data_IF_094337903694
#
_entry.id   IF_094337903694
#
_cell.length_a   1.000
_cell.length_b   1.000
_cell.length_c   1.000
_cell.angle_alpha   90.00
_cell.angle_beta   90.00
_cell.angle_gamma   90.00
#
_symmetry.space_group_name_H-M   'P 1'
#
loop_
_entity.id
_entity.type
_entity.pdbx_description
1 polymer ?
#
# COMPACT_ATOMS: atom_id res chain seq x y z
N UNK A 1 5.45 -14.14 -1.35
CA UNK A 1 6.37 -14.22 -2.69
C UNK A 1 7.74 -15.13 -2.82
N UNK A 2 7.38 -15.57 -3.95
CA UNK A 2 8.38 -16.60 -4.09
C UNK A 2 9.95 -15.74 -3.63
N UNK A 3 11.00 -17.18 -3.06
CA UNK A 3 12.04 -16.53 -3.04
C UNK A 3 13.36 -16.11 -4.12
N UNK A 4 13.39 -15.38 -4.40
CA UNK A 4 14.16 -14.70 -4.96
C UNK A 4 15.82 -15.72 -5.79
N UNK A 5 15.67 -15.95 -7.01
CA UNK A 5 16.26 -16.87 -7.54
C UNK A 5 17.89 -16.14 -7.31
N UNK A 6 19.07 -17.35 -7.08
CA UNK A 6 20.33 -17.37 -7.30
C UNK A 6 20.59 -17.96 -8.87
N UNK A 7 20.86 -17.63 -9.69
CA UNK A 7 21.21 -19.15 -10.88
C UNK A 7 22.83 -19.14 -11.31
N UNK A 8 23.19 -20.03 -11.27
CA UNK A 8 24.64 -20.41 -11.59
C UNK A 8 25.01 -21.21 -12.69
N UNK A 9 25.69 -20.95 -13.41
CA UNK A 9 26.37 -21.48 -15.24
C UNK A 9 27.33 -21.21 -15.02
N UNK A 10 27.56 -23.02 -15.52
CA UNK A 10 28.74 -23.49 -15.73
C UNK A 10 28.61 -24.78 -16.62
N UNK A 11 29.23 -25.11 -17.43
CA UNK A 11 29.78 -26.32 -18.43
C UNK A 11 30.28 -27.39 -18.41
N UNK A 12 31.56 -27.04 -17.14
CA UNK A 12 31.45 -28.10 -16.22
C UNK A 12 30.51 -28.54 -14.76
N UNK A 13 30.27 -29.87 -15.12
CA UNK A 13 29.34 -30.04 -14.49
C UNK A 13 29.76 -30.47 -12.87
N UNK A 14 31.15 -30.74 -12.26
CA UNK A 14 31.72 -30.85 -11.21
C UNK A 14 31.73 -29.70 -10.35
N UNK A 15 32.23 -28.52 -11.61
CA UNK A 15 32.15 -27.10 -10.88
C UNK A 15 30.92 -26.71 -10.28
N UNK A 16 30.02 -26.70 -11.53
CA UNK A 16 28.74 -26.53 -11.17
C UNK A 16 28.03 -27.05 -9.59
N UNK A 17 28.08 -28.61 -9.66
CA UNK A 17 27.79 -29.40 -8.34
C UNK A 17 28.04 -28.60 -7.23
N UNK A 18 29.88 -28.73 -7.19
CA UNK A 18 30.23 -27.57 -5.97
C UNK A 18 29.49 -26.42 -6.05
N UNK A 19 30.01 -25.39 -6.68
CA UNK A 19 28.46 -24.02 -6.81
C UNK A 19 27.54 -24.66 -6.42
N UNK A 20 26.72 -24.81 -6.80
CA UNK A 20 25.21 -25.28 -6.08
C UNK A 20 25.12 -25.47 -4.45
N UNK A 21 26.11 -26.51 -4.16
CA UNK A 21 26.14 -27.07 -3.18
C UNK A 21 26.22 -26.10 -2.11
N UNK A 22 27.64 -25.18 -2.51
CA UNK A 22 27.78 -24.04 -1.33
C UNK A 22 26.89 -23.19 -1.33
N UNK A 23 26.10 -22.55 -2.52
CA UNK A 23 25.07 -22.09 -2.50
C UNK A 23 23.77 -22.02 -2.02
N UNK A 24 23.47 -23.62 -1.85
CA UNK A 24 22.49 -24.03 -1.22
C UNK A 24 22.58 -24.17 0.60
N UNK A 25 23.54 -24.60 0.50
CA UNK A 25 24.44 -24.82 2.32
C UNK A 25 23.90 -23.31 3.00
N UNK A 26 24.38 -22.36 2.05
CA UNK A 26 24.03 -20.85 2.71
C UNK A 26 22.86 -19.93 2.57
N UNK A 27 22.53 -20.41 1.14
CA UNK A 27 21.69 -19.63 1.10
C UNK A 27 19.88 -20.03 0.79
N UNK A 28 20.00 -21.31 0.70
CA UNK A 28 18.09 -21.85 0.47
C UNK A 28 17.52 -21.94 1.34
N UNK A 29 17.60 -21.17 2.96
CA UNK A 29 16.92 -20.62 3.63
C UNK A 29 15.96 -19.11 2.76
N UNK A 30 16.58 -17.96 2.25
CA UNK A 30 15.64 -16.89 2.01
C UNK A 30 15.74 -16.97 0.16
N UNK A 31 16.72 -17.69 -0.74
CA UNK A 31 16.32 -17.90 -1.90
C UNK A 31 17.06 -19.29 -2.59
N UNK A 32 16.17 -19.36 -3.94
CA UNK A 32 16.12 -20.54 -4.76
C UNK A 32 16.84 -20.74 -5.91
N UNK A 33 18.33 -21.63 -5.57
CA UNK A 33 19.09 -21.93 -6.15
C UNK A 33 18.73 -22.71 -7.59
N UNK A 34 18.86 -22.33 -9.05
CA UNK A 34 18.81 -22.53 -10.03
C UNK A 34 20.22 -22.94 -10.58
N UNK A 35 20.63 -24.19 -11.87
CA UNK A 35 21.39 -24.01 -12.39
C UNK A 35 21.38 -24.12 -13.58
N UNK A 36 22.16 -23.61 -14.72
CA UNK A 36 22.29 -23.87 -16.30
C UNK A 36 23.80 -24.52 -16.84
N UNK A 37 23.70 -25.80 -17.30
CA UNK A 37 25.03 -26.10 -18.19
C UNK A 37 25.32 -25.82 -19.42
N UNK A 38 25.12 -24.42 -19.60
CA UNK A 38 25.19 -23.74 -20.65
C UNK A 38 24.27 -21.94 -20.58
N UNK A 39 25.19 -20.88 -21.34
CA UNK A 39 24.70 -19.63 -21.31
C UNK A 39 23.25 -19.49 -21.96
N UNK A 40 23.27 -20.42 -23.20
CA UNK A 40 22.02 -20.82 -24.05
C UNK A 40 20.61 -21.34 -22.97
N UNK A 41 20.89 -22.50 -22.07
CA UNK A 41 19.96 -22.82 -21.36
C UNK A 41 19.62 -21.64 -20.00
N UNK A 42 20.20 -21.38 -19.45
CA UNK A 42 20.38 -20.32 -18.45
C UNK A 42 19.38 -18.70 -19.05
N UNK A 43 19.35 -18.53 -20.13
CA UNK A 43 18.85 -17.38 -20.64
C UNK A 43 17.91 -17.70 -21.36
N UNK A 44 17.21 -19.20 -21.34
CA UNK A 44 15.40 -19.40 -21.58
C UNK A 44 15.62 -19.55 -19.74
N UNK A 45 16.01 -20.28 -18.89
CA UNK A 45 15.86 -19.67 -17.55
C UNK A 45 15.23 -18.76 -17.12
N UNK A 46 16.06 -17.61 -17.94
CA UNK A 46 15.62 -15.97 -17.10
C UNK A 46 14.65 -15.62 -18.08
N UNK A 47 14.46 -16.17 -19.27
CA UNK A 47 12.87 -15.59 -20.15
C UNK A 47 11.89 -16.29 -19.10
N UNK A 48 11.84 -17.25 -18.84
CA UNK A 48 10.53 -18.25 -18.32
C UNK A 48 10.48 -17.48 -16.64
N UNK A 49 11.44 -17.24 -16.04
CA UNK A 49 11.64 -16.56 -14.93
C UNK A 49 11.28 -14.90 -14.64
N UNK A 50 11.15 -14.05 -16.12
CA UNK A 50 10.57 -13.08 -16.05
C UNK A 50 9.07 -12.73 -16.58
N UNK A 51 8.69 -13.87 -17.44
CA UNK A 51 7.85 -14.14 -17.80
C UNK A 51 6.77 -14.02 -16.79
N UNK A 52 6.80 -15.58 -15.45
CA UNK A 52 6.85 -15.72 -14.12
C UNK A 52 6.70 -14.25 -12.77
N UNK A 53 7.49 -13.52 -13.60
CA UNK A 53 7.57 -12.02 -12.38
C UNK A 53 8.57 -13.14 -11.46
N UNK A 54 9.62 -13.68 -11.49
CA UNK A 54 10.11 -14.41 -10.17
C UNK A 54 11.05 -13.35 -10.29
N UNK A 55 11.57 -12.93 -8.96
CA UNK A 55 12.93 -12.10 -8.70
C UNK A 55 14.16 -12.89 -8.69
N UNK A 56 15.35 -12.16 -9.63
CA UNK A 56 16.79 -12.95 -9.86
C UNK A 56 17.38 -11.99 -9.07
N UNK A 57 18.13 -12.53 -7.55
CA UNK A 57 18.88 -11.51 -7.02
C UNK A 57 20.19 -12.14 -7.63
N UNK A 58 21.13 -12.79 -7.91
CA UNK A 58 21.83 -13.11 -8.18
C UNK A 58 22.59 -13.79 -9.68
N UNK A 59 23.07 -13.54 -10.59
CA UNK A 59 23.80 -14.41 -11.75
C UNK A 59 25.58 -15.05 -11.41
N UNK A 60 25.60 -15.94 -11.57
CA UNK A 60 27.30 -16.46 -11.27
C UNK A 60 27.42 -17.36 -12.62
N UNK A 61 28.26 -16.84 -13.21
CA UNK A 61 28.78 -17.37 -14.79
C UNK A 61 30.10 -17.65 -14.77
N UNK A 62 30.56 -18.85 -15.25
CA UNK A 62 31.76 -19.14 -15.76
C UNK A 62 32.47 -18.83 -16.89
N UNK A 63 33.36 -17.69 -16.84
CA UNK A 63 33.72 -17.16 -17.68
C UNK A 63 34.28 -17.76 -19.28
N UNK A 64 34.82 -19.32 -19.20
CA UNK A 64 34.81 -20.14 -20.60
C UNK A 64 34.03 -21.27 -20.38
N UNK A 65 32.67 -20.53 -21.26
CA UNK A 65 31.91 -21.52 -21.76
C UNK A 65 31.70 -21.81 -23.30
N UNK A 66 31.36 -22.90 -23.79
CA UNK A 66 31.23 -23.11 -25.04
C UNK A 66 30.21 -22.36 -25.60
N UNK A 67 30.45 -21.71 -27.03
CA UNK A 67 29.36 -20.75 -27.60
C UNK A 67 29.14 -19.66 -27.12
N UNK A 68 29.31 -19.66 -26.27
CA UNK A 68 28.90 -18.01 -25.59
C UNK A 68 29.30 -18.13 -23.98
N UNK A 69 30.05 -17.19 -23.88
CA UNK A 69 30.99 -16.46 -22.64
C UNK A 69 30.26 -16.06 -21.71
N UNK A 70 30.79 -16.25 -20.49
CA UNK A 70 29.98 -15.43 -18.91
C UNK A 70 29.73 -13.92 -19.28
N UNK A 71 30.47 -13.77 -19.96
CA UNK A 71 29.94 -12.33 -20.09
C UNK A 71 29.47 -12.17 -21.27
N UNK A 72 29.46 -12.58 -22.25
CA UNK A 72 28.33 -12.85 -23.30
C UNK A 72 27.08 -12.81 -23.04
N UNK A 73 26.94 -14.03 -22.25
CA UNK A 73 25.47 -14.02 -21.21
C UNK A 73 24.83 -13.08 -19.69
N UNK A 74 26.24 -12.65 -19.38
CA UNK A 74 25.94 -11.46 -18.29
C UNK A 74 25.06 -10.33 -18.90
N UNK A 75 25.98 -10.13 -20.10
CA UNK A 75 25.29 -9.02 -21.06
C UNK A 75 23.88 -9.04 -21.61
N UNK A 76 23.59 -9.95 -22.32
CA UNK A 76 21.83 -10.16 -22.57
C UNK A 76 21.03 -10.82 -21.57
N UNK A 77 21.48 -11.35 -20.43
CA UNK A 77 20.58 -11.28 -19.20
C UNK A 77 20.78 -9.72 -18.39
N UNK A 78 21.27 -8.91 -18.47
CA UNK A 78 21.34 -7.51 -17.81
C UNK A 78 20.02 -6.76 -18.54
N UNK A 79 20.13 -6.83 -19.99
CA UNK A 79 18.55 -6.58 -20.62
C UNK A 79 17.38 -7.63 -20.34
N UNK A 80 17.05 -8.67 -19.45
CA UNK A 80 16.30 -8.87 -19.13
C UNK A 80 15.59 -9.00 -17.42
N UNK A 81 16.94 -8.87 -16.87
CA UNK A 81 16.96 -8.78 -15.14
C UNK A 81 17.86 -7.82 -14.90
N UNK A 82 17.73 -6.62 -15.23
CA UNK A 82 19.06 -5.02 -15.15
C UNK A 82 19.00 -4.98 -13.40
N UNK A 83 18.44 -5.18 -12.35
CA UNK A 83 18.58 -5.69 -10.99
C UNK A 83 19.70 -6.95 -10.61
N UNK A 84 19.10 -7.45 -11.41
CA UNK A 84 19.93 -8.60 -10.26
C UNK A 84 21.68 -8.33 -10.23
N UNK A 85 22.05 -9.16 -9.41
CA UNK A 85 23.29 -8.96 -9.03
C UNK A 85 24.12 -9.96 -10.54
N UNK A 86 25.56 -9.69 -10.45
CA UNK A 86 26.53 -10.59 -11.37
C UNK A 86 27.23 -10.52 -11.27
N UNK A 87 28.21 -12.36 -10.59
CA UNK A 87 29.64 -11.94 -10.34
C UNK A 87 30.06 -13.32 -11.72
N UNK A 88 31.24 -13.39 -11.75
CA UNK A 88 31.96 -14.35 -13.01
C UNK A 88 33.09 -15.23 -12.26
N UNK A 89 32.46 -16.14 -12.20
CA UNK A 89 33.91 -17.14 -11.80
C UNK A 89 34.93 -17.19 -13.22
N UNK A 90 36.52 -17.49 -12.58
CA UNK A 90 37.38 -17.20 -13.39
C UNK A 90 38.36 -17.84 -13.00
N UNK A 91 39.19 -18.14 -13.75
CA UNK A 91 40.66 -18.92 -13.01
C UNK A 91 42.26 -18.45 -13.07
N UNK A 92 41.99 -16.77 -13.58
CA UNK A 92 42.70 -15.82 -14.35
C UNK A 92 44.17 -16.59 -14.49
N UNK A 93 44.34 -16.24 -15.87
CA UNK A 93 45.52 -15.34 -16.89
C UNK A 93 44.82 -15.07 -17.56
N UNK A 94 43.84 -13.67 -18.14
CA UNK A 94 42.96 -13.32 -19.07
C UNK A 94 43.68 -11.77 -19.31
N UNK A 95 43.85 -11.31 -20.63
CA UNK A 95 44.29 -10.06 -20.94
C UNK A 95 43.21 -8.88 -20.86
N UNK A 96 43.85 -7.84 -21.28
CA UNK A 96 43.07 -6.29 -20.96
C UNK A 96 42.02 -6.50 -21.66
N UNK A 97 41.46 -7.41 -23.14
CA UNK A 97 39.96 -7.19 -23.56
C UNK A 97 39.12 -7.69 -22.75
N UNK A 98 39.58 -9.26 -22.02
CA UNK A 98 38.54 -9.76 -21.09
C UNK A 98 38.73 -8.66 -19.44
N UNK A 99 38.91 -7.47 -19.51
CA UNK A 99 38.60 -6.67 -18.41
C UNK A 99 37.84 -5.44 -19.44
N UNK A 100 37.76 -5.20 -20.24
CA UNK A 100 37.51 -4.36 -21.07
C UNK A 100 35.87 -4.69 -21.03
N UNK A 101 35.55 -6.22 -21.86
CA UNK A 101 34.25 -6.53 -21.94
C UNK A 101 33.70 -7.48 -20.46
N UNK A 102 34.46 -7.16 -19.03
CA UNK A 102 33.71 -7.50 -17.96
C UNK A 102 33.04 -5.94 -17.54
N UNK A 103 33.95 -4.64 -17.68
CA UNK A 103 33.18 -3.60 -17.46
C UNK A 103 32.01 -3.13 -18.18
N UNK A 104 31.70 -3.33 -20.23
CA UNK A 104 30.62 -3.70 -20.74
C UNK A 104 29.54 -3.92 -20.11
N UNK A 105 29.76 -5.21 -19.75
CA UNK A 105 28.61 -6.27 -18.79
C UNK A 105 28.43 -5.77 -17.89
N UNK A 106 29.17 -4.69 -16.93
CA UNK A 106 28.60 -4.22 -15.65
C UNK A 106 28.32 -5.47 -14.39
N UNK A 107 29.80 -5.87 -14.82
CA UNK A 107 29.91 -7.71 -13.56
C UNK A 107 30.35 -6.74 -12.06
N UNK A 108 29.34 -7.06 -11.38
CA UNK A 108 29.85 -6.63 -10.06
C UNK A 108 30.86 -7.15 -9.32
N UNK A 109 31.29 -8.27 -9.84
CA UNK A 109 32.64 -8.56 -8.79
C UNK A 109 32.98 -9.93 -9.32
N UNK A 110 34.40 -10.62 -9.32
CA UNK A 110 34.71 -11.19 -10.12
C UNK A 110 35.35 -12.60 -8.62
N UNK A 111 35.32 -13.41 -9.20
CA UNK A 111 35.54 -14.62 -8.19
C UNK A 111 36.23 -15.63 -8.82
N UNK A 112 37.53 -16.09 -7.79
CA UNK A 112 38.33 -16.88 -8.84
C UNK A 112 38.32 -18.26 -7.68
N UNK A 113 38.49 -19.22 -9.15
CA UNK A 113 38.33 -20.84 -9.20
C UNK A 113 40.23 -21.38 -8.89
N UNK A 114 39.78 -22.17 -7.89
CA UNK A 114 38.96 -23.05 -6.64
C UNK A 114 38.35 -21.72 -5.57
N UNK A 115 37.68 -21.79 -4.87
CA UNK A 115 37.06 -20.65 -3.84
C UNK A 115 37.12 -21.72 -2.75
N UNK A 116 38.38 -22.31 -2.77
CA UNK A 116 37.84 -23.36 -1.48
C UNK A 116 38.87 -22.33 -0.33
N UNK A 117 38.73 -22.21 0.85
CA UNK A 117 37.36 -22.79 1.56
C UNK A 117 36.16 -21.41 1.29
N UNK A 118 35.02 -21.82 0.93
CA UNK A 118 33.95 -21.14 0.75
C UNK A 118 33.58 -20.20 1.35
N UNK A 119 33.97 -20.40 2.80
CA UNK A 119 33.50 -18.90 4.20
C UNK A 119 34.68 -17.81 3.56
N UNK A 120 35.54 -18.13 2.77
CA UNK A 120 37.00 -17.44 3.40
C UNK A 120 36.45 -16.74 2.10
N UNK A 121 36.24 -17.30 0.49
CA UNK A 121 36.42 -16.22 -0.83
C UNK A 121 35.15 -16.38 -1.63
N UNK A 122 34.16 -17.05 -1.29
CA UNK A 122 32.68 -17.11 -1.89
C UNK A 122 31.88 -15.99 -0.92
N UNK A 123 31.17 -16.32 0.34
CA UNK A 123 30.10 -16.36 0.81
C UNK A 123 30.38 -14.62 1.23
N UNK A 124 31.61 -14.22 1.71
CA UNK A 124 31.52 -12.75 1.76
C UNK A 124 31.60 -11.66 0.68
N UNK A 125 31.75 -12.16 -0.41
CA UNK A 125 31.50 -11.51 -1.68
C UNK A 125 30.12 -11.21 -2.35
N UNK A 126 29.42 -13.07 -2.01
CA UNK A 126 27.77 -12.61 -2.56
C UNK A 126 27.53 -12.32 -1.11
N UNK A 127 27.60 -12.42 -0.08
CA UNK A 127 26.53 -11.56 1.01
C UNK A 127 26.64 -9.82 0.80
N UNK A 128 27.98 -9.40 0.22
CA UNK A 128 27.59 -8.15 0.05
C UNK A 128 27.10 -7.80 -1.44
N UNK A 129 27.12 -8.57 -2.52
CA UNK A 129 26.11 -8.07 -3.55
C UNK A 129 24.79 -9.00 -3.18
N UNK A 130 24.86 -9.19 -2.45
CA UNK A 130 22.69 -10.24 -2.24
C UNK A 130 22.26 -8.81 -0.71
N UNK A 131 23.40 -8.02 -0.47
CA UNK A 131 22.90 -7.01 0.59
C UNK A 131 22.38 -5.91 0.18
N UNK A 132 23.44 -5.56 -0.67
CA UNK A 132 23.03 -4.49 -2.11
C UNK A 132 21.50 -4.73 -2.52
N UNK A 133 21.51 -6.17 -3.56
CA UNK A 133 20.34 -6.25 -3.94
C UNK A 133 19.29 -5.90 -2.80
N UNK A 134 19.65 -6.65 -2.16
CA UNK A 134 18.10 -6.82 -0.79
C UNK A 134 17.87 -4.91 -0.49
N UNK A 135 18.78 -4.31 -0.23
CA UNK A 135 18.99 -2.86 0.22
C UNK A 135 17.88 -1.76 -0.94
N UNK A 136 18.16 -2.13 -2.69
CA UNK A 136 17.68 -2.25 -3.61
C UNK A 136 16.67 -2.13 -4.12
N UNK A 137 16.71 -3.66 -4.07
CA UNK A 137 15.33 -4.25 -4.32
C UNK A 137 14.16 -3.90 -3.79
N UNK A 138 12.77 -3.53 -5.17
CA UNK A 138 11.37 -3.03 -4.19
C UNK A 138 10.79 -4.41 -4.79
N UNK A 139 10.29 -5.39 -4.00
CA UNK A 139 9.51 -6.35 -4.70
C UNK A 139 8.09 -5.63 -5.59
N UNK A 140 7.44 -6.34 -6.30
CA UNK A 140 6.32 -5.72 -7.23
C UNK A 140 5.16 -5.41 -6.01
N UNK A 141 4.89 -4.31 -5.79
CA UNK A 141 3.62 -4.43 -5.16
C UNK A 141 2.05 -5.45 -5.46
N UNK A 142 1.65 -6.63 -5.13
CA UNK A 142 0.91 -7.96 -5.40
C UNK A 142 -0.70 -7.32 -5.35
N UNK A 143 -0.64 -6.00 -4.33
CA UNK A 143 -2.22 -5.71 -4.22
C UNK A 143 -2.47 -5.13 -5.21
N UNK A 144 -4.40 -4.46 -4.89
CA UNK A 144 -4.73 -3.26 -5.24
C UNK A 144 -4.06 -1.82 -5.40
N UNK A 145 -3.89 -1.43 -6.52
CA UNK A 145 -2.82 -0.14 -7.53
C UNK A 145 -4.19 0.94 -7.56
N UNK A 146 -4.45 1.60 -7.46
CA UNK A 146 -4.84 2.94 -7.94
C UNK A 146 -4.29 3.91 -8.88
N UNK A 147 -4.45 3.90 -10.10
CA UNK A 147 -4.09 5.02 -11.36
C UNK A 147 -4.43 5.85 -11.33
N UNK A 148 -4.29 7.35 -10.76
CA UNK A 148 -4.34 8.01 -11.87
C UNK A 148 -4.14 9.77 -11.03
N UNK A 149 -4.66 11.03 -11.58
CA UNK A 149 -3.92 11.74 -11.12
C UNK A 149 -3.89 12.87 -9.73
N UNK A 150 -2.89 13.26 -9.33
CA UNK A 150 -2.99 13.79 -8.38
C UNK A 150 -4.44 15.56 -7.88
N UNK A 151 -5.13 15.54 -8.97
CA UNK A 151 -5.74 16.34 -8.74
C UNK A 151 -6.67 16.04 -9.04
N UNK A 152 -7.28 14.76 -9.23
CA UNK A 152 -8.71 14.59 -9.50
C UNK A 152 -9.29 13.91 -8.51
N UNK A 153 -10.34 14.76 -8.31
CA UNK A 153 -11.49 14.26 -6.89
C UNK A 153 -11.75 12.52 -7.24
N UNK A 154 -11.78 12.19 -8.79
CA UNK A 154 -12.83 10.42 -8.51
C UNK A 154 -11.54 9.99 -7.85
N UNK A 155 -10.11 10.32 -8.28
CA UNK A 155 -8.86 8.82 -7.96
C UNK A 155 -9.12 9.58 -6.22
N UNK A 156 -9.33 10.73 -5.58
CA UNK A 156 -9.35 10.93 -4.25
C UNK A 156 -10.70 9.93 -3.68
N UNK A 157 -11.43 9.88 -4.13
CA UNK A 157 -13.13 9.27 -3.45
C UNK A 157 -12.23 8.07 -3.31
N UNK A 158 -11.80 7.32 -4.37
CA UNK A 158 -11.47 6.07 -4.54
C UNK A 158 -9.92 5.53 -3.31
N UNK A 159 -9.23 6.33 -3.27
CA UNK A 159 -7.90 6.20 -2.52
C UNK A 159 -8.85 6.14 -1.18
N UNK A 160 -9.99 7.33 -0.93
CA UNK A 160 -9.91 7.79 0.72
C UNK A 160 -11.35 5.99 0.72
N UNK A 161 -11.90 6.37 -0.05
CA UNK A 161 -12.75 4.89 0.15
C UNK A 161 -11.97 3.70 0.39
N UNK A 162 -10.95 3.07 -0.34
CA UNK A 162 -9.89 2.27 0.14
C UNK A 162 -9.46 2.72 1.67
N UNK A 163 -8.80 3.23 1.73
CA UNK A 163 -8.18 3.86 3.07
C UNK A 163 -9.21 3.44 4.20
N UNK A 164 -10.06 3.74 4.44
CA UNK A 164 -10.76 3.97 5.29
C UNK A 164 -11.66 2.47 5.64
N UNK A 165 -11.91 1.68 4.54
CA UNK A 165 -12.45 0.29 4.36
C UNK A 165 -11.27 -0.46 4.96
N UNK A 166 -10.40 -0.07 5.09
CA UNK A 166 -9.16 -0.88 5.54
C UNK A 166 -8.66 -1.76 4.48
N UNK A 167 -8.47 -1.29 3.39
CA UNK A 167 -8.14 -1.98 1.84
C UNK A 167 -7.09 -1.49 1.42
N UNK A 168 -5.63 -2.59 2.07
CA UNK A 168 -4.45 -1.80 1.34
C UNK A 168 -4.43 -1.34 -0.15
N UNK A 169 -3.96 -0.57 -0.48
CA UNK A 169 -3.71 -0.22 -1.90
C UNK A 169 -2.45 0.42 -2.50
N UNK A 170 -1.76 0.67 -3.74
CA UNK A 170 -0.66 1.36 -4.09
C UNK A 170 -1.10 2.34 -4.82
N UNK A 171 -0.88 3.55 -4.55
CA UNK A 171 -1.27 5.04 -5.17
C UNK A 171 -0.34 5.13 -6.09
N UNK A 172 -0.34 5.20 -8.10
CA UNK A 172 -0.01 5.75 -8.97
C UNK A 172 -0.02 6.82 -10.05
N UNK A 173 0.44 7.72 -9.74
CA UNK A 173 -0.07 9.31 -10.04
C UNK A 173 0.92 9.07 -11.60
N UNK A 174 0.14 9.05 -12.42
CA UNK A 174 0.40 8.97 -14.13
C UNK A 174 1.17 9.95 -14.51
N UNK A 175 1.19 10.82 -13.93
CA UNK A 175 2.06 12.63 -14.20
C UNK A 175 3.79 12.04 -14.22
N UNK A 176 3.92 10.90 -13.33
CA UNK A 176 5.08 10.55 -12.96
C UNK A 176 5.79 10.00 -14.03
N UNK A 177 4.59 9.26 -15.10
CA UNK A 177 5.69 8.94 -16.21
C UNK A 177 6.73 9.64 -17.09
N UNK A 178 6.47 10.90 -17.10
CA UNK A 178 7.50 11.54 -17.19
C UNK A 178 9.28 11.47 -17.08
N UNK A 179 9.09 11.39 -15.24
CA UNK A 179 10.28 11.24 -14.58
C UNK A 179 10.76 9.62 -13.99
N UNK A 180 9.40 8.72 -13.88
CA UNK A 180 9.75 7.27 -13.47
C UNK A 180 9.15 6.26 -14.64
N UNK A 181 10.53 5.70 -14.97
CA UNK A 181 10.43 4.88 -15.88
C UNK A 181 9.80 3.40 -15.55
N UNK A 182 9.50 3.13 -14.15
CA UNK A 182 8.50 2.07 -13.83
C UNK A 182 7.25 2.43 -14.40
N UNK A 183 6.63 3.89 -13.76
CA UNK A 183 5.21 4.25 -14.17
C UNK A 183 5.11 4.55 -15.51
N UNK A 184 6.18 4.77 -16.19
CA UNK A 184 6.40 4.89 -17.79
C UNK A 184 5.84 3.13 -18.60
N UNK A 185 6.50 2.34 -18.02
CA UNK A 185 6.20 0.98 -18.51
C UNK A 185 4.91 0.54 -18.00
N UNK A 186 4.61 0.64 -17.07
CA UNK A 186 3.39 0.42 -16.56
C UNK A 186 1.98 1.33 -17.05
N UNK A 187 2.13 2.39 -17.66
CA UNK A 187 1.30 3.41 -18.30
C UNK A 187 1.43 2.76 -20.30
N UNK A 188 2.53 2.68 -20.46
CA UNK A 188 2.19 2.26 -21.98
C UNK A 188 1.83 0.68 -22.06
N UNK A 189 2.27 -0.27 -21.09
CA UNK A 189 1.58 -1.72 -20.88
C UNK A 189 0.21 -2.11 -20.63
N UNK A 190 -0.46 -0.32 -20.19
CA UNK A 190 -2.32 -0.54 -20.87
C UNK A 190 -2.32 0.25 -21.49
N UNK A 191 -1.91 0.65 -22.50
CA UNK A 191 -2.13 0.98 -23.80
C UNK A 191 -3.47 1.99 -23.52
N UNK A 192 -4.25 1.96 -24.18
CA UNK A 192 -5.81 2.88 -24.42
C UNK A 192 -6.40 3.32 -23.21
N UNK A 193 -6.44 1.86 -22.01
CA UNK A 193 -7.17 2.31 -20.75
C UNK A 193 -6.53 3.33 -19.73
N UNK A 194 -4.85 3.82 -20.67
CA UNK A 194 -4.44 4.47 -19.67
C UNK A 194 -4.82 5.88 -19.55
N UNK A 195 -5.59 6.59 -20.70
CA UNK A 195 -6.35 7.54 -21.04
C UNK A 195 -7.80 7.77 -19.94
N UNK A 196 -8.26 6.79 -19.59
CA UNK A 196 -9.53 6.46 -18.91
C UNK A 196 -8.97 6.10 -17.38
N UNK A 197 -8.73 7.59 -16.53
CA UNK A 197 -8.55 7.48 -15.06
C UNK A 197 -9.80 7.99 -14.40
N UNK A 198 -9.61 7.77 -13.28
CA UNK A 198 -8.75 6.54 -12.31
C UNK A 198 -8.96 5.43 -12.94
N UNK A 199 -8.52 4.43 -13.04
CA UNK A 199 -7.96 3.10 -13.19
C UNK A 199 -7.98 2.47 -12.25
N UNK A 200 -8.24 1.08 -11.32
CA UNK A 200 -7.88 0.42 -10.40
C UNK A 200 -7.69 -1.04 -11.07
N UNK A 201 -6.38 -1.79 -10.81
CA UNK A 201 -5.77 -3.05 -11.05
C UNK A 201 -6.05 -4.02 -10.02
N UNK A 202 -6.94 -5.00 -10.13
CA UNK A 202 -6.95 -6.12 -8.65
C UNK A 202 -5.77 -6.98 -9.16
N UNK A 203 -5.66 -7.71 -8.12
CA UNK A 203 -4.40 -9.09 -8.03
C UNK A 203 -4.74 -10.09 -8.56
N UNK A 204 -6.34 -10.12 -9.19
CA UNK A 204 -6.92 -11.14 -10.13
C UNK A 204 -6.24 -11.02 -11.41
N UNK A 205 -6.04 -9.80 -12.19
CA UNK A 205 -5.79 -9.07 -13.23
C UNK A 205 -6.87 -8.29 -13.61
N UNK A 206 -8.43 -8.38 -13.17
CA UNK A 206 -9.08 -7.37 -13.28
C UNK A 206 -8.95 -6.13 -13.15
N UNK A 207 -9.52 -5.24 -14.56
CA UNK A 207 -9.02 -3.82 -13.88
C UNK A 207 -10.45 -3.19 -14.12
N UNK A 208 -10.77 -2.13 -13.47
CA UNK A 208 -11.96 -0.89 -13.44
C UNK A 208 -11.72 0.29 -13.95
N UNK A 209 -12.28 0.68 -14.99
CA UNK A 209 -11.79 2.35 -15.46
C UNK A 209 -13.08 2.83 -14.80
N UNK A 210 -12.74 4.19 -14.22
CA UNK A 210 -14.05 5.33 -13.38
C UNK A 210 -14.63 4.92 -12.69
N UNK A 211 -14.47 3.33 -11.88
CA UNK A 211 -15.52 3.19 -11.33
C UNK A 211 -16.12 3.57 -10.18
N UNK A 212 -18.07 3.73 -10.15
CA UNK A 212 -18.41 3.52 -9.11
C UNK A 212 -17.94 3.19 -7.84
N UNK A 213 -18.57 3.61 -7.15
CA UNK A 213 -17.72 3.22 -5.66
C UNK A 213 -18.04 1.80 -5.09
N UNK A 214 -19.69 1.61 -5.32
CA UNK A 214 -20.44 -0.15 -5.03
C UNK A 214 -20.05 -0.79 -6.12
N UNK A 215 -19.56 -0.61 -7.50
CA UNK A 215 -18.97 -1.52 -8.20
C UNK A 215 -17.28 -2.05 -7.68
N UNK A 216 -16.95 -1.18 -6.67
CA UNK A 216 -15.30 -1.56 -6.41
C UNK A 216 -15.35 -2.37 -4.73
N UNK A 217 -16.46 -1.81 -3.95
CA UNK A 217 -17.03 -2.07 -3.02
C UNK A 217 -17.19 -4.12 -3.21
N UNK A 218 -17.84 -4.54 -4.15
CA UNK A 218 -18.83 -5.60 -4.38
C UNK A 218 -17.32 -6.00 -5.08
N UNK A 219 -16.38 -5.85 -5.68
CA UNK A 219 -14.96 -6.49 -6.23
C UNK A 219 -14.10 -6.85 -4.98
N UNK A 220 -13.87 -6.02 -4.18
CA UNK A 220 -12.99 -6.42 -2.82
C UNK A 220 -14.01 -6.95 -1.19
N UNK A 221 -15.32 -7.43 -2.10
CA UNK A 221 -16.14 -8.49 -1.41
C UNK A 221 -16.20 -7.49 -0.35
N UNK A 222 -17.19 -6.26 0.20
CA UNK A 222 -17.48 -5.53 1.49
C UNK A 222 -19.22 -6.06 1.18
N UNK A 223 -19.70 -6.64 2.58
CA UNK A 223 -20.89 -6.51 2.50
C UNK A 223 -21.94 -5.61 2.52
N UNK A 224 -22.48 -5.58 1.53
CA UNK A 224 -23.74 -4.46 1.04
C UNK A 224 -25.21 -4.34 1.13
N UNK A 225 -25.77 -5.63 1.22
CA UNK A 225 -26.56 -6.23 1.19
C UNK A 225 -26.68 -7.23 2.61
N UNK A 226 -27.98 -7.12 2.89
CA UNK A 226 -28.39 -8.08 4.53
C UNK A 226 -28.91 -9.52 3.68
N UNK A 227 -28.14 -10.24 5.04
CA UNK A 227 -28.58 -11.71 4.79
C UNK A 227 -30.11 -11.85 5.34
N UNK A 228 -30.89 -11.27 5.60
CA UNK A 228 -32.50 -11.19 6.32
C UNK A 228 -33.14 -9.90 6.04
N UNK A 229 -34.30 -10.10 6.66
CA UNK A 229 -35.63 -8.93 6.67
C UNK A 229 -35.56 -8.41 8.03
N UNK A 230 -35.06 -9.17 9.46
CA UNK A 230 -35.29 -9.05 10.41
C UNK A 230 -34.17 -8.78 11.27
N UNK A 231 -34.25 -7.39 12.31
CA UNK A 231 -33.13 -7.93 13.17
C UNK A 231 -33.71 -7.70 14.38
N UNK A 232 -32.53 -8.02 16.04
CA UNK A 232 -33.54 -7.32 17.23
C UNK A 232 -32.89 -6.18 17.12
N UNK A 233 -31.92 -5.45 16.46
CA UNK A 233 -31.30 -4.21 16.99
C UNK A 233 -30.68 -3.87 15.27
N UNK A 234 -31.23 -2.91 15.04
CA UNK A 234 -30.48 -2.40 13.94
C UNK A 234 -29.94 -0.70 13.93
N UNK A 235 -28.89 -0.43 13.85
CA UNK A 235 -27.89 0.57 13.98
C UNK A 235 -28.01 1.67 12.55
N UNK A 236 -27.83 2.43 12.61
CA UNK A 236 -27.75 3.58 11.26
C UNK A 236 -26.29 4.95 11.95
N UNK A 237 -25.41 4.19 11.55
CA UNK A 237 -23.93 4.96 11.63
C UNK A 237 -22.84 4.73 12.36
N UNK A 238 -21.63 4.35 11.72
CA UNK A 238 -20.47 3.25 11.77
C UNK A 238 -19.46 4.11 12.63
N UNK A 239 -20.05 5.19 13.37
CA UNK A 239 -18.73 6.14 14.07
C UNK A 239 -18.82 5.19 15.76
N UNK A 240 -17.94 5.29 16.60
CA UNK A 240 -17.59 5.27 17.61
C UNK A 240 -18.95 5.12 18.59
N UNK A 241 -20.12 6.01 18.68
CA UNK A 241 -21.14 5.19 18.80
C UNK A 241 -21.60 3.77 18.61
N UNK A 242 -21.95 4.06 17.33
CA UNK A 242 -22.54 2.68 16.60
C UNK A 242 -21.79 1.61 16.54
N UNK A 243 -20.94 1.70 16.43
CA UNK A 243 -19.84 0.63 16.67
C UNK A 243 -19.40 -0.06 18.36
N UNK A 244 -19.87 1.16 19.40
CA UNK A 244 -20.01 0.40 20.66
C UNK A 244 -21.44 -0.68 20.83
N UNK A 245 -22.28 0.51 20.04
CA UNK A 245 -23.72 0.04 20.28
C UNK A 245 -23.93 -1.31 19.47
N UNK A 246 -22.95 -2.03 18.77
CA UNK A 246 -23.22 -2.96 17.75
C UNK A 246 -22.19 -3.63 18.58
N UNK A 247 -20.97 -3.79 19.41
CA UNK A 247 -20.68 -4.60 20.09
C UNK A 247 -21.59 -5.25 21.19
N UNK A 248 -21.57 -4.19 21.84
CA UNK A 248 -22.82 -4.43 23.32
C UNK A 248 -23.89 -4.88 22.63
N UNK A 249 -24.70 -4.75 21.96
CA UNK A 249 -26.39 -5.84 21.54
C UNK A 249 -25.41 -6.89 21.14
N UNK A 250 -24.67 -7.03 20.27
CA UNK A 250 -24.10 -8.54 19.82
C UNK A 250 -23.67 -9.71 20.86
N UNK A 251 -23.20 -8.74 22.23
CA UNK A 251 -22.59 -9.63 22.89
C UNK A 251 -23.46 -10.06 23.81
N UNK A 252 -24.58 -9.09 24.08
CA UNK A 252 -26.29 -9.67 24.99
C UNK A 252 -26.79 -10.89 24.31
N UNK A 253 -26.08 -10.89 22.60
CA UNK A 253 -26.86 -12.01 21.66
C UNK A 253 -28.26 -11.27 21.09
N UNK A 254 -28.14 -10.01 20.77
CA UNK A 254 -28.99 -9.60 19.76
C UNK A 254 -29.03 -9.83 18.54
N UNK A 255 -29.63 -10.66 17.73
CA UNK A 255 -29.24 -10.36 16.16
C UNK A 255 -29.23 -9.17 15.61
N UNK A 256 -27.80 -8.46 15.63
CA UNK A 256 -27.51 -7.04 14.82
C UNK A 256 -26.77 -7.16 13.50
N UNK A 257 -27.92 -5.42 13.29
CA UNK A 257 -27.22 -4.87 11.47
C UNK A 257 -26.39 -3.54 12.03
N UNK A 258 -25.35 -3.22 11.97
CA UNK A 258 -25.00 -1.76 11.49
C UNK A 258 -24.93 -1.07 10.01
N UNK A 259 -25.49 -0.31 9.88
CA UNK A 259 -25.65 0.12 8.48
C UNK A 259 -24.77 1.58 8.33
N UNK A 260 -23.45 1.77 7.48
CA UNK A 260 -22.57 2.89 7.57
C UNK A 260 -22.62 3.18 5.77
N UNK A 261 -23.19 4.45 5.92
CA UNK A 261 -23.14 5.09 4.39
C UNK A 261 -21.79 5.16 3.67
N UNK A 262 -20.58 5.17 4.58
CA UNK A 262 -19.01 5.06 4.10
C UNK A 262 -18.01 4.22 3.84
N UNK A 263 -17.64 4.19 5.50
CA UNK A 263 -16.93 3.43 6.08
C UNK A 263 -16.82 3.41 7.42
N UNK A 264 -16.82 2.28 8.30
CA UNK A 264 -16.51 2.35 9.79
C UNK A 264 -15.19 3.05 10.03
N UNK A 265 -15.68 3.91 11.27
CA UNK A 265 -14.96 4.87 12.24
C UNK A 265 -15.61 6.33 12.69
N UNK A 266 -16.45 6.73 11.04
CA UNK A 266 -17.10 8.06 11.36
C UNK A 266 -15.89 9.15 11.25
N UNK A 267 -16.23 9.92 11.97
CA UNK A 267 -15.43 11.31 11.86
C UNK A 267 -14.19 10.80 12.59
N UNK A 268 -14.10 9.84 13.48
CA UNK A 268 -13.11 9.68 14.19
C UNK A 268 -11.96 8.70 13.76
N UNK A 269 -12.44 7.63 12.67
CA UNK A 269 -11.56 7.69 12.01
C UNK A 269 -10.83 8.23 10.48
N UNK A 270 -11.22 9.54 10.59
CA UNK A 270 -10.33 10.55 10.03
C UNK A 270 -9.52 11.25 10.54
N UNK A 271 -9.26 10.80 12.04
CA UNK A 271 -8.36 11.34 12.91
C UNK A 271 -6.93 10.80 12.32
N UNK A 272 -5.79 11.53 12.42
CA UNK A 272 -4.46 10.93 12.22
C UNK A 272 -3.74 10.36 13.63
N UNK A 273 -4.00 11.14 14.64
CA UNK A 273 -3.96 10.40 16.07
C UNK A 273 -4.63 10.71 17.32
N UNK A 274 -5.37 10.12 18.10
CA UNK A 274 -6.30 10.25 19.21
C UNK A 274 -5.71 10.10 20.86
N UNK A 275 -5.56 10.71 21.41
CA UNK A 275 -4.53 10.78 23.10
C UNK A 275 -5.58 10.62 24.00
N UNK A 276 -6.72 11.05 23.51
CA UNK A 276 -7.79 11.40 24.62
C UNK A 276 -8.77 10.07 24.73
N UNK A 277 -8.54 8.86 24.11
CA UNK A 277 -9.60 8.07 24.20
C UNK A 277 -8.81 6.68 25.33
N UNK A 278 -10.03 7.08 26.42
CA UNK A 278 -9.62 5.74 27.59
C UNK A 278 -9.27 4.44 27.19
N UNK A 279 -8.22 4.11 27.78
CA UNK A 279 -7.58 2.96 27.64
C UNK A 279 -6.42 2.76 26.57
N UNK A 280 -6.35 3.67 25.64
CA UNK A 280 -5.07 3.55 25.02
C UNK A 280 -3.88 4.71 25.45
N UNK A 281 -2.93 4.46 26.36
CA UNK A 281 -1.88 5.08 27.09
C UNK A 281 -1.39 5.61 25.96
N UNK A 282 -0.11 4.95 24.98
CA UNK A 282 -0.50 5.37 23.99
C UNK A 282 -0.54 6.38 23.20
N UNK A 283 -1.97 6.61 23.23
CA UNK A 283 -2.97 7.22 21.94
C UNK A 283 -2.85 5.78 20.79
N UNK A 284 -3.32 6.73 19.67
CA UNK A 284 -4.08 4.98 18.68
C UNK A 284 -4.61 6.29 17.51
N UNK A 285 -4.50 5.92 16.38
CA UNK A 285 -5.05 6.49 14.91
C UNK A 285 -6.65 6.22 14.89
N UNK A 286 -6.97 7.19 14.16
CA UNK A 286 -8.86 7.16 13.70
C UNK A 286 -9.01 5.59 13.46
N UNK A 287 -8.16 5.05 12.33
CA UNK A 287 -8.45 4.56 11.32
C UNK A 287 -7.87 3.09 12.07
N UNK A 288 -7.57 2.95 13.79
CA UNK A 288 -6.53 1.85 14.10
C UNK A 288 -7.87 1.52 15.44
N UNK A 289 -8.54 2.79 15.87
CA UNK A 289 -9.40 2.70 16.53
C UNK A 289 -10.72 2.01 15.75
N UNK A 290 -10.97 2.12 14.93
CA UNK A 290 -12.21 1.91 13.95
C UNK A 290 -12.17 0.09 13.66
N UNK A 291 -10.94 -0.45 13.23
CA UNK A 291 -10.23 -1.51 12.92
C UNK A 291 -10.48 -2.37 14.16
N UNK A 292 -10.44 -2.07 15.22
CA UNK A 292 -10.09 -2.93 16.62
C UNK A 292 -12.02 -3.13 17.06
N UNK A 293 -12.38 -1.89 17.02
CA UNK A 293 -14.00 -1.91 16.91
C UNK A 293 -15.10 -3.23 15.85
N UNK A 294 -14.34 -2.69 14.66
CA UNK A 294 -15.11 -3.68 13.97
C UNK A 294 -14.53 -5.28 13.92
N UNK A 295 -13.33 -5.39 14.10
CA UNK A 295 -12.58 -6.61 14.36
C UNK A 295 -13.72 -7.47 15.67
N UNK A 296 -13.64 -6.20 16.73
CA UNK A 296 -14.62 -7.08 17.51
C UNK A 296 -15.85 -7.13 17.72
N UNK A 297 -16.93 -6.17 16.67
CA UNK A 297 -18.73 -6.33 16.49
C UNK A 297 -18.26 -7.21 15.39
N UNK A 298 -17.53 -7.80 14.27
CA UNK A 298 -17.56 -9.21 13.39
C UNK A 298 -17.58 -10.74 14.37
N UNK A 299 -16.24 -10.25 15.46
CA UNK A 299 -16.77 -11.62 16.10
C UNK A 299 -17.80 -12.02 16.91
N UNK A 300 -18.22 -11.19 16.86
CA UNK A 300 -19.88 -11.54 17.58
C UNK A 300 -20.44 -11.46 17.00
N UNK A 301 -20.68 -11.51 15.28
CA UNK A 301 -21.73 -11.66 14.24
C UNK A 301 -22.39 -10.56 14.06
N UNK A 302 -22.06 -9.34 14.44
CA UNK A 302 -22.75 -8.26 13.61
C UNK A 302 -22.35 -7.88 12.57
N UNK A 303 -23.72 -8.18 11.92
CA UNK A 303 -23.90 -7.91 10.21
C UNK A 303 -22.75 -5.97 9.96
N UNK A 304 -22.50 -5.90 9.23
CA UNK A 304 -21.75 -4.63 9.23
C UNK A 304 -22.49 -4.41 7.29
N UNK A 305 -23.16 -3.47 7.31
CA UNK A 305 -23.28 -3.05 5.61
C UNK A 305 -21.98 -1.91 6.01
N UNK A 306 -21.54 -1.81 4.57
CA UNK A 306 -20.62 -0.59 4.27
C UNK A 306 -20.08 -0.77 3.21
N UNK A 307 -20.25 -0.24 1.92
CA UNK A 307 -21.09 1.08 1.85
C UNK A 307 -22.85 0.92 2.06
N UNK A 308 -23.11 1.08 2.62
CA UNK A 308 -24.90 1.14 2.30
C UNK A 308 -25.62 2.20 3.23
N UNK A 309 -26.21 3.04 2.83
CA UNK A 309 -27.24 4.13 3.23
C UNK A 309 -28.68 4.13 3.89
N UNK A 310 -29.22 4.77 4.36
CA UNK A 310 -30.46 4.46 5.22
C UNK A 310 -31.24 6.20 5.12
N UNK A 311 -32.28 5.70 4.08
CA UNK A 311 -32.80 6.79 3.78
C UNK A 311 -34.32 6.85 3.74
N UNK A 312 -34.85 6.14 4.82
CA UNK A 312 -36.18 6.29 5.03
C UNK A 312 -35.73 5.50 6.43
N UNK A 313 -37.01 6.18 7.66
CA UNK A 313 -37.32 5.21 8.51
C UNK A 313 -38.82 5.11 9.14
N UNK A 314 -40.15 4.20 9.51
CA UNK A 314 -40.72 4.44 10.04
C UNK A 314 -41.31 3.55 11.41
N UNK A 315 -41.87 3.96 12.04
CA UNK A 315 -42.42 3.05 13.08
C UNK A 315 -43.98 1.98 13.02
N UNK A 316 -44.19 1.17 13.08
CA UNK A 316 -45.37 0.48 13.10
C UNK A 316 -45.89 -0.59 14.30
N UNK A 317 -46.20 -0.12 15.07
CA UNK A 317 -46.13 -0.80 16.19
C UNK A 317 -45.32 -1.38 17.16
N UNK A 318 -44.84 -2.43 17.71
CA UNK A 318 -43.56 -2.59 18.78
C UNK A 318 -42.42 -2.58 17.59
N UNK A 319 -42.62 -2.23 15.68
CA UNK A 319 -41.78 -2.86 14.98
C UNK A 319 -41.17 -1.27 14.83
N UNK A 320 -39.80 -1.57 14.02
CA UNK A 320 -39.05 0.12 13.03
C UNK A 320 -38.54 -0.87 11.88
N UNK A 321 -39.03 0.33 10.65
CA UNK A 321 -38.91 -0.22 9.49
C UNK A 321 -37.61 0.75 9.14
N UNK A 322 -36.49 0.22 8.59
CA UNK A 322 -35.62 0.92 7.96
C UNK A 322 -35.24 0.91 6.10
N UNK A 323 -35.54 2.02 5.63
CA UNK A 323 -35.44 1.87 3.89
C UNK A 323 -33.84 2.22 3.76
N UNK A 324 -33.26 1.59 3.13
CA UNK A 324 -32.27 1.46 2.05
C UNK A 324 -31.91 1.86 0.80
N UNK A 325 -30.50 2.66 0.62
CA UNK A 325 -30.83 3.22 -0.85
C UNK A 325 -30.91 2.26 -1.69
N UNK A 326 -30.93 1.12 -1.58
CA UNK A 326 -30.65 -0.22 -2.98
C UNK A 326 -32.80 -0.15 -2.97
N UNK A 327 -32.97 0.39 -2.12
CA UNK A 327 -34.95 0.16 -1.99
C UNK A 327 -35.09 -1.02 -1.27
N UNK A 328 -34.25 -1.96 -0.56
CA UNK A 328 -34.70 -2.59 0.49
C UNK A 328 -35.56 -2.48 2.07
N UNK A 329 -35.71 -3.38 2.46
CA UNK A 329 -36.59 -2.44 3.52
C UNK A 329 -35.71 -3.71 4.69
N UNK A 330 -35.50 -2.90 5.91
CA UNK A 330 -35.28 -3.88 7.05
C UNK A 330 -35.91 -3.54 8.22
N UNK A 331 -36.73 -4.41 8.67
CA UNK A 331 -37.39 -4.70 10.10
C UNK A 331 -36.58 -5.03 11.19
N UNK A 332 -36.52 -4.16 12.41
CA UNK A 332 -36.78 -4.45 13.95
C UNK A 332 -37.41 -3.97 14.93
N UNK A 333 -36.64 -4.38 15.68
CA UNK A 333 -37.36 -4.62 17.09
C UNK A 333 -37.04 -2.68 18.29
N UNK A 334 -35.67 -2.77 17.93
CA UNK A 334 -34.91 -1.60 18.23
C UNK A 334 -34.16 -1.31 17.34
N UNK A 335 -34.46 0.24 17.09
CA UNK A 335 -33.74 0.91 16.34
C UNK A 335 -32.62 2.18 16.82
N UNK A 336 -31.60 2.23 16.64
CA UNK A 336 -30.51 3.26 16.91
C UNK A 336 -30.46 4.16 16.05
N UNK A 337 -29.96 5.20 16.38
CA UNK A 337 -29.52 6.64 15.28
C UNK A 337 -27.96 6.85 15.86
N UNK A 338 -27.40 6.31 15.34
CA UNK A 338 -25.81 7.16 15.59
C UNK A 338 -25.14 7.68 13.99
N UNK A 339 -25.77 8.47 13.73
CA UNK A 339 -25.15 8.81 12.92
C UNK A 339 -24.05 9.68 12.68
N UNK A 340 -24.02 10.37 13.60
CA UNK A 340 -22.62 11.14 14.16
C UNK A 340 -22.85 12.99 13.52
N UNK A 341 -22.10 13.66 13.04
CA UNK A 341 -22.27 15.19 11.96
C UNK A 341 -21.44 15.03 11.33
N UNK A 342 -21.70 15.66 10.11
CA UNK A 342 -20.72 16.63 9.12
C UNK A 342 -20.07 17.29 9.14
N UNK A 343 -18.52 17.89 8.85
CA UNK A 343 -17.98 19.12 8.86
C UNK A 343 -18.76 20.02 8.29
N UNK A 344 -18.45 21.40 8.78
CA UNK A 344 -19.10 22.55 7.89
C UNK A 344 -18.33 22.85 7.22
N UNK A 345 -18.66 22.70 5.61
CA UNK A 345 -18.01 23.13 4.50
C UNK A 345 -17.15 24.91 4.78
N UNK A 346 -16.52 25.32 4.00
CA UNK A 346 -15.89 26.64 3.54
C UNK A 346 -17.23 27.07 3.03
N UNK A 347 -17.83 28.43 2.83
CA UNK A 347 -18.50 28.80 2.05
C UNK A 347 -18.19 29.74 1.19
N UNK A 348 -17.01 29.29 -0.10
CA UNK A 348 -16.20 30.22 -0.72
C UNK A 348 -16.21 29.95 -2.51
N UNK A 349 -16.69 31.18 -3.14
CA UNK A 349 -16.23 30.72 -4.05
C UNK A 349 -15.26 29.68 -4.91
N UNK A 350 -15.83 28.55 -5.42
CA UNK A 350 -14.35 27.68 -6.61
C UNK A 350 -14.17 26.22 -5.16
N UNK A 351 -14.79 26.74 -4.16
CA UNK A 351 -14.31 25.02 -3.15
C UNK A 351 -14.78 24.00 -3.34
N UNK A 352 -15.88 24.00 -3.99
CA UNK A 352 -16.03 22.57 -4.55
C UNK A 352 -15.51 21.99 -5.62
N UNK A 353 -15.37 22.68 -6.27
CA UNK A 353 -14.01 22.26 -7.45
C UNK A 353 -12.83 21.59 -7.07
N UNK A 354 -12.64 22.16 -5.56
CA UNK A 354 -11.26 21.67 -5.16
C UNK A 354 -11.28 20.78 -4.51
N UNK A 355 -12.60 20.44 -4.06
CA UNK A 355 -12.65 19.34 -2.97
C UNK A 355 -12.07 17.54 -3.39
N UNK A 356 -10.97 17.34 -2.63
CA UNK A 356 -10.62 16.04 -3.07
C UNK A 356 -9.30 16.19 -4.13
N UNK A 357 -9.10 17.94 -4.91
CA UNK A 357 -8.06 18.05 -5.73
C UNK A 357 -7.15 19.21 -5.06
N UNK A 358 -6.85 19.29 -3.67
CA UNK A 358 -6.42 20.24 -3.24
C UNK A 358 -6.53 20.90 -1.43
N UNK A 359 -7.96 20.87 -1.80
CA UNK A 359 -8.99 20.54 -0.78
C UNK A 359 -9.37 19.80 0.00
N UNK A 360 -9.01 19.54 1.17
CA UNK A 360 -9.72 18.04 2.11
C UNK A 360 -10.68 18.36 3.76
N UNK A 361 -11.21 17.97 3.73
CA UNK A 361 -11.94 17.58 5.08
C UNK A 361 -11.57 16.17 5.50
N UNK A 362 -10.75 16.94 6.57
CA UNK A 362 -9.86 15.70 7.55
C UNK A 362 -8.71 15.61 7.17
N UNK A 363 -7.91 14.56 7.59
CA UNK A 363 -6.20 14.82 7.33
C UNK A 363 -5.44 13.96 7.83
N UNK A 364 -6.20 12.45 6.86
CA UNK A 364 -5.27 11.02 6.78
C UNK A 364 -4.09 11.59 5.97
N UNK A 365 -3.46 10.09 6.41
CA UNK A 365 -2.07 9.76 5.54
C UNK A 365 -1.96 9.64 3.68
N UNK A 366 -3.15 9.74 3.13
CA UNK A 366 -3.27 9.76 1.81
C UNK A 366 -3.13 11.24 1.59
N UNK A 367 -3.74 12.42 2.13
CA UNK A 367 -3.47 13.59 2.19
C UNK A 367 -2.15 14.34 2.24
N UNK A 368 -1.70 13.63 3.64
CA UNK A 368 -0.40 13.85 4.04
C UNK A 368 0.90 13.29 3.06
N UNK A 369 0.50 12.15 2.36
CA UNK A 369 1.65 11.56 1.30
C UNK A 369 1.67 12.59 0.25
N UNK A 370 0.47 12.83 -0.21
CA UNK A 370 0.27 13.91 -1.52
C UNK A 370 0.56 15.30 -1.01
N UNK A 371 1.44 15.72 -0.13
CA UNK A 371 1.67 17.18 0.32
C UNK A 371 3.12 16.54 0.53
N UNK A 372 3.68 16.01 0.33
CA UNK A 372 5.06 15.90 0.41
C UNK A 372 5.94 16.91 -0.34
N UNK A 373 6.38 17.86 0.22
CA UNK A 373 7.29 18.78 0.10
C UNK A 373 6.43 20.34 -0.23
N UNK A 374 5.20 20.25 -0.15
CA UNK A 374 4.04 21.47 -0.15
C UNK A 374 4.24 22.35 0.96
N UNK A 375 4.03 23.55 0.23
CA UNK A 375 3.30 24.14 1.53
C UNK A 375 1.39 24.21 2.36
N UNK A 376 0.93 23.75 3.14
CA UNK A 376 -0.31 22.86 3.93
C UNK A 376 -1.05 23.60 4.36
N UNK A 377 -1.67 24.51 3.60
CA UNK A 377 -2.72 25.22 5.13
C UNK A 377 -3.57 24.63 5.72
N UNK A 378 -4.19 24.50 6.95
CA UNK A 378 -4.64 24.08 8.17
C UNK A 378 -5.87 25.04 8.67
N UNK A 379 -7.25 25.22 8.55
CA UNK A 379 -8.08 26.01 8.65
C UNK A 379 -8.46 25.57 10.05
N UNK A 380 -8.47 26.09 11.05
CA UNK A 380 -9.05 25.73 12.54
C UNK A 380 -7.84 25.64 13.64
N UNK A 381 -8.39 25.99 15.26
CA UNK A 381 -7.80 26.31 15.95
C UNK A 381 -7.71 25.23 17.10
N UNK A 382 -8.71 24.11 16.74
CA UNK A 382 -9.34 23.00 17.75
C UNK A 382 -8.28 21.81 18.06
N UNK A 383 -8.24 20.95 18.60
CA UNK A 383 -7.39 19.36 18.32
C UNK A 383 -6.94 18.98 17.15
N UNK A 384 -8.48 19.31 16.65
CA UNK A 384 -8.41 17.97 15.18
C UNK A 384 -7.41 19.02 14.19
N UNK A 385 -7.39 20.27 14.42
CA UNK A 385 -6.35 20.99 13.44
C UNK A 385 -5.00 20.79 14.16
N UNK A 386 -4.48 20.98 15.42
CA UNK A 386 -3.59 20.71 16.06
C UNK A 386 -2.99 19.72 15.49
N UNK A 387 -3.50 18.12 15.53
CA UNK A 387 -3.29 16.71 15.32
C UNK A 387 -2.90 16.97 13.80
N UNK A 388 -4.13 17.50 13.03
CA UNK A 388 -3.48 17.46 11.52
C UNK A 388 -2.50 18.37 11.39
N UNK A 389 -1.98 19.75 11.82
CA UNK A 389 -1.00 20.11 11.63
C UNK A 389 0.34 19.88 12.25
N UNK A 390 0.21 18.90 13.98
CA UNK A 390 2.00 17.93 14.15
C UNK A 390 1.74 16.42 12.64
N UNK A 391 0.75 16.26 12.29
CA UNK A 391 0.66 15.24 11.00
C UNK A 391 1.60 15.78 9.76
N UNK A 392 0.69 16.90 8.93
CA UNK A 392 1.37 17.23 8.34
C UNK A 392 2.62 17.67 7.97
N UNK A 393 3.34 18.81 9.53
CA UNK A 393 4.58 19.12 9.45
C UNK A 393 5.80 17.56 9.26
N UNK A 394 5.04 16.77 9.29
CA UNK A 394 6.34 15.23 8.99
C UNK A 394 6.56 15.28 7.74
N UNK A 395 5.38 15.89 6.86
CA UNK A 395 6.09 15.59 5.34
C UNK A 395 6.17 16.69 4.44
N UNK A 396 5.33 17.92 4.81
CA UNK A 396 5.07 18.93 4.53
C UNK A 396 6.49 19.92 4.77
N UNK A 397 6.53 21.09 3.38
CA UNK A 397 7.46 21.89 3.65
C UNK A 397 7.57 22.79 4.72
N UNK A 398 6.40 22.95 4.62
CA UNK A 398 5.93 24.70 5.40
C UNK A 398 4.35 23.71 5.62
N UNK A 399 3.84 24.38 6.99
CA UNK A 399 2.65 24.30 7.69
C UNK A 399 1.65 25.57 8.23
N UNK A 400 1.08 26.19 7.49
CA UNK A 400 0.46 27.20 8.06
C UNK A 400 -0.87 27.19 8.60
N UNK A 401 -1.25 27.57 9.98
CA UNK A 401 -2.57 27.01 10.54
C UNK A 401 -3.34 28.84 10.69
N UNK A 402 -4.90 28.67 10.00
CA UNK A 402 -5.39 29.42 9.84
C UNK A 402 -6.58 29.75 10.93
N UNK A 403 -5.77 30.49 11.75
CA UNK A 403 -6.91 30.45 13.30
C UNK A 403 -7.98 31.59 13.25
N UNK A 404 -9.43 31.70 13.32
CA UNK A 404 -10.12 32.27 13.56
C UNK A 404 -10.58 33.10 14.96
N UNK A 405 -9.85 32.82 15.82
CA UNK A 405 -9.77 33.07 17.15
C UNK A 405 -8.55 34.08 17.27
N UNK A 406 -8.35 34.31 18.91
CA UNK A 406 -7.13 34.93 18.61
C UNK A 406 -6.01 34.23 19.44
N UNK A 407 -6.23 33.21 20.13
CA UNK A 407 -5.53 32.17 20.11
C UNK A 407 -5.71 30.62 20.83
N UNK A 408 -4.77 29.68 19.99
CA UNK A 408 -5.01 28.51 20.01
C UNK A 408 -5.74 27.83 21.63
N UNK A 409 -5.23 28.36 22.80
CA UNK A 409 -5.42 28.37 24.11
C UNK A 409 -6.91 28.30 24.27
N UNK A 410 -7.61 28.81 23.65
CA UNK A 410 -9.15 28.60 23.69
C UNK A 410 -9.79 27.40 23.46
N UNK A 411 -9.05 26.68 22.66
CA UNK A 411 -10.06 25.29 21.68
C UNK A 411 -9.25 24.41 21.92
N UNK A 412 -7.54 24.57 22.12
CA UNK A 412 -6.77 23.28 21.79
C UNK A 412 -6.15 22.77 22.84
N UNK A 413 -6.23 21.68 23.40
CA UNK A 413 -5.10 21.30 24.62
C UNK A 413 -4.19 21.65 25.10
N UNK A 414 -3.50 21.83 25.61
CA UNK A 414 -1.94 22.47 26.51
C UNK A 414 -1.29 21.97 25.67
N UNK A 415 -0.77 20.47 25.92
CA UNK A 415 0.28 19.63 25.14
C UNK A 415 0.76 19.91 23.87
N UNK A 416 -0.53 20.18 22.73
CA UNK A 416 -0.60 19.77 21.33
C UNK A 416 -0.15 21.52 21.43
N UNK A 417 -0.04 22.97 22.13
CA UNK A 417 0.12 23.99 21.73
C UNK A 417 1.49 23.96 21.63
N UNK A 418 2.16 23.43 22.90
CA UNK A 418 3.59 23.23 23.11
C UNK A 418 4.43 22.66 22.16
N UNK A 419 3.38 21.43 21.39
CA UNK A 419 4.27 20.69 20.35
C UNK A 419 4.02 21.39 19.18
N UNK A 420 3.16 22.19 19.01
CA UNK A 420 3.20 23.39 17.82
C UNK A 420 3.84 24.34 17.82
N UNK A 421 4.46 24.96 19.17
CA UNK A 421 5.33 25.74 19.02
C UNK A 421 6.74 25.56 18.98
N UNK A 422 6.82 23.78 19.31
CA UNK A 422 8.51 23.26 18.79
C UNK A 422 9.04 23.00 17.87
N UNK A 423 7.99 23.01 17.12
CA UNK A 423 8.05 22.48 15.65
C UNK A 423 8.16 23.71 14.61
N UNK A 424 9.39 23.56 14.34
CA UNK A 424 10.39 24.69 13.15
C UNK A 424 9.33 25.21 11.98
N UNK A 425 8.70 24.19 11.27
CA UNK A 425 8.01 24.10 9.85
C UNK A 425 6.24 24.84 10.31
N UNK A 426 5.88 24.72 11.78
CA UNK A 426 4.52 25.15 11.75
C UNK A 426 4.52 26.64 12.01
N UNK A 427 3.45 27.26 11.28
CA UNK A 427 3.24 29.06 11.80
C UNK A 427 1.92 28.56 12.05
N UNK A 428 1.72 29.51 12.70
CA UNK A 428 -0.16 29.75 13.40
C UNK A 428 -0.01 31.33 13.12
#
# INVERSE_FOLDING_TARGET
MPKPVLLTVDDDPEVLRAIERDLRSRYSNRYRVMRANSGSAALDTLRELKARNNPVALLLADQRMPQMDGVGFLSEAMEMHPLAKRALLTAYADTSAAIDAINEARVHYYLMKPWDPPEEKLFPALDDLLHDWTATFRPPYEGIRVLGTRWSTRSYELRDFLARNQVPYQWIDVELSQSDPEVRSLVASLGPEAETLPLILFPDGARLAEPPLPAVADKIGLRTHTQTSFYDLAIVGGGPAGLAAAVYGASEGLHTVMIEREAPGGQAGLSSRIENYLGFPSGLSGNDLARRAVAQARRFGVEILAPQEAVGIRAEGPYRFLKLADGFEISCHALLLAMGVQWRTLDIPGIERLQGAGVYYGGGTSEALACKGETVYIIGGANSAGQAAMHFSKFAEKVVMLVRGISLASTMSHYLIEQIEKTSNIEV
#
